data_IF_562113912504
#
_entry.id   IF_562113912504
#
_cell.length_a   1.000
_cell.length_b   1.000
_cell.length_c   1.000
_cell.angle_alpha   90.00
_cell.angle_beta   90.00
_cell.angle_gamma   90.00
#
_symmetry.space_group_name_H-M   'P 1'
#
loop_
_entity.id
_entity.type
_entity.pdbx_description
1 polymer ?
#
# COMPACT_ATOMS: atom_id res chain seq x y z
N UNK A 1 -1.30 -2.94 13.35
CA UNK A 1 -0.39 -3.22 11.97
C UNK A 1 1.01 -3.39 12.62
N UNK A 2 1.72 -4.26 12.20
CA UNK A 2 3.27 -4.18 12.49
C UNK A 2 3.66 -3.93 11.24
N UNK A 3 5.65 -3.56 11.64
CA UNK A 3 6.17 -3.52 10.46
C UNK A 3 7.51 -3.86 10.91
N UNK A 4 8.21 -5.12 9.91
CA UNK A 4 9.62 -5.45 10.30
C UNK A 4 10.11 -5.80 8.78
N UNK A 5 11.77 -5.15 9.13
CA UNK A 5 12.31 -5.70 7.73
C UNK A 5 13.96 -5.90 8.60
N UNK A 6 14.81 -5.86 7.33
CA UNK A 6 16.34 -6.32 7.25
C UNK A 6 16.89 -5.53 6.58
N UNK A 7 16.27 -4.66 6.04
CA UNK A 7 16.40 -4.02 5.18
C UNK A 7 17.15 -2.33 6.06
N UNK A 8 17.83 -1.51 5.47
CA UNK A 8 17.79 -0.11 6.30
C UNK A 8 17.16 0.81 6.11
N UNK A 9 16.31 1.08 7.27
CA UNK A 9 15.44 2.18 7.32
C UNK A 9 15.82 3.43 7.61
N UNK A 10 16.43 4.22 6.41
CA UNK A 10 16.38 5.59 6.10
C UNK A 10 15.26 6.86 7.02
N UNK A 11 13.78 6.30 7.19
CA UNK A 11 13.00 7.19 7.54
C UNK A 11 11.65 5.96 7.82
N UNK A 12 11.34 6.35 8.56
CA UNK A 12 9.71 5.18 9.15
C UNK A 12 8.93 6.39 9.88
N UNK A 13 7.58 5.96 9.43
CA UNK A 13 6.75 7.10 10.42
C UNK A 13 5.11 6.96 10.01
N UNK A 14 4.22 6.62 11.26
CA UNK A 14 2.83 6.21 11.53
C UNK A 14 2.06 7.59 11.12
N UNK A 15 1.57 7.49 9.90
CA UNK A 15 0.41 8.59 10.00
C UNK A 15 -1.00 8.28 10.03
N UNK A 16 -1.44 9.35 10.95
CA UNK A 16 -3.18 9.18 11.45
C UNK A 16 -3.85 9.91 10.07
N UNK A 17 -3.99 8.95 8.65
CA UNK A 17 -4.13 9.88 7.09
C UNK A 17 -5.71 10.35 8.19
N UNK A 18 -6.59 9.10 8.60
CA UNK A 18 -8.06 9.71 8.67
C UNK A 18 -8.29 8.91 10.40
N UNK A 19 -7.80 8.46 11.01
CA UNK A 19 -7.89 8.07 12.51
C UNK A 19 -6.03 7.56 13.17
N UNK A 20 -6.66 7.83 14.23
CA UNK A 20 -5.13 7.09 15.25
C UNK A 20 -4.94 5.61 15.50
N UNK A 21 -6.16 5.39 15.10
CA UNK A 21 -6.60 3.71 15.29
C UNK A 21 -5.99 3.08 14.05
N UNK A 22 -5.97 3.84 12.76
CA UNK A 22 -5.32 3.05 11.50
C UNK A 22 -4.48 3.64 10.75
N UNK A 23 -3.52 4.03 11.35
CA UNK A 23 -2.30 4.54 10.80
C UNK A 23 -2.10 4.12 9.81
N UNK A 24 -1.45 4.80 8.77
CA UNK A 24 -0.91 4.45 7.47
C UNK A 24 0.42 4.03 7.99
N UNK A 25 1.70 3.44 7.43
CA UNK A 25 2.72 3.40 7.60
C UNK A 25 3.38 4.16 6.59
N UNK A 26 4.45 5.07 6.36
CA UNK A 26 5.35 5.31 5.22
C UNK A 26 6.93 5.01 5.91
N UNK A 27 7.69 4.43 4.64
CA UNK A 27 8.99 4.23 5.07
C UNK A 27 9.93 4.15 4.16
N UNK A 28 11.22 5.02 4.08
CA UNK A 28 11.55 5.06 3.09
C UNK A 28 12.70 3.90 3.29
N UNK A 29 13.29 2.82 2.63
CA UNK A 29 13.91 1.99 2.84
C UNK A 29 15.14 2.07 1.84
N UNK A 30 16.42 1.29 2.03
CA UNK A 30 17.53 1.01 1.28
C UNK A 30 18.28 -0.54 0.87
N UNK A 31 18.13 -0.88 0.19
CA UNK A 31 18.38 -2.29 -0.32
C UNK A 31 20.35 -2.19 -0.34
N UNK A 32 20.90 -3.22 -0.32
CA UNK A 32 22.36 -3.55 -0.43
C UNK A 32 22.80 -2.46 -1.16
N UNK A 33 22.71 -2.76 -2.73
CA UNK A 33 23.16 -2.30 -3.52
C UNK A 33 22.83 -0.29 -3.28
N UNK A 34 22.50 0.64 -2.66
CA UNK A 34 21.90 1.95 -2.15
C UNK A 34 20.75 2.15 -2.78
N UNK A 35 20.35 1.10 -3.70
CA UNK A 35 18.97 1.17 -4.41
C UNK A 35 17.64 2.27 -3.21
N UNK A 36 16.97 3.26 -2.86
CA UNK A 36 16.07 3.65 -2.11
C UNK A 36 14.70 3.34 -2.68
N UNK A 37 13.27 2.99 -2.00
CA UNK A 37 11.70 2.84 -2.12
C UNK A 37 10.91 3.23 -1.01
N UNK A 38 9.93 3.65 -1.51
CA UNK A 38 8.92 3.95 -0.51
C UNK A 38 8.44 3.33 -0.44
N UNK A 39 7.91 2.32 1.22
CA UNK A 39 7.30 1.98 1.36
C UNK A 39 5.87 2.36 2.08
N UNK A 40 4.66 2.16 1.67
CA UNK A 40 3.56 2.69 1.95
C UNK A 40 2.53 1.40 2.51
N UNK A 41 2.46 1.14 4.15
CA UNK A 41 1.78 0.52 4.61
C UNK A 41 0.44 0.65 5.18
N UNK A 42 -0.66 -0.13 4.61
CA UNK A 42 -2.23 0.40 4.75
C UNK A 42 -2.74 -0.81 5.55
N UNK A 43 -3.95 -0.40 6.01
CA UNK A 43 -4.82 -1.39 6.88
C UNK A 43 -5.50 -0.53 7.36
N UNK A 44 -6.72 -0.38 6.63
CA UNK A 44 -7.93 1.00 7.32
C UNK A 44 -8.51 0.21 7.63
N UNK A 45 -9.83 0.27 8.64
CA UNK A 45 -10.82 -0.90 9.25
C UNK A 45 -12.20 -1.00 8.44
N UNK A 46 -11.82 -2.42 8.88
CA UNK A 46 -12.70 -3.01 7.67
C UNK A 46 -14.72 -2.57 8.13
N UNK A 47 -15.25 -2.39 6.95
CA UNK A 47 -16.67 -2.07 7.08
C UNK A 47 -17.03 -3.56 7.77
N UNK A 48 -17.94 -2.86 9.05
CA UNK A 48 -18.89 -4.05 9.58
C UNK A 48 -20.15 -4.00 8.00
N UNK A 49 -21.05 -5.06 8.43
CA UNK A 49 -21.98 -5.25 7.90
C UNK A 49 -23.29 -4.16 8.51
N UNK A 50 -24.10 -3.41 7.48
CA UNK A 50 -24.49 -1.92 7.95
C UNK A 50 -23.67 -0.78 8.34
N UNK A 51 -22.70 -0.86 8.45
CA UNK A 51 -21.33 -0.04 8.59
C UNK A 51 -20.95 1.35 7.47
N UNK A 52 -21.16 2.28 7.10
CA UNK A 52 -20.26 2.96 6.07
C UNK A 52 -19.01 2.45 6.02
N UNK A 53 -18.43 2.64 4.43
CA UNK A 53 -16.94 2.77 4.01
C UNK A 53 -16.37 3.88 3.84
N UNK A 54 -16.94 5.17 4.03
CA UNK A 54 -16.42 6.44 3.95
C UNK A 54 -14.86 6.54 4.64
N UNK A 55 -15.17 5.57 6.29
CA UNK A 55 -13.48 5.76 6.71
C UNK A 55 -12.40 5.38 6.12
N UNK A 56 -12.74 4.05 5.35
CA UNK A 56 -11.79 2.77 4.45
C UNK A 56 -11.50 3.98 3.47
N UNK A 57 -12.60 4.35 2.77
CA UNK A 57 -12.29 5.21 1.74
C UNK A 57 -11.50 5.93 1.76
N UNK A 58 -11.45 6.77 2.85
CA UNK A 58 -10.70 8.26 2.93
C UNK A 58 -9.43 7.76 3.04
N UNK A 59 -9.19 6.56 4.60
CA UNK A 59 -8.01 6.56 4.75
C UNK A 59 -7.15 6.11 3.12
N UNK A 60 -7.86 5.28 2.23
CA UNK A 60 -7.01 4.73 1.01
C UNK A 60 -7.00 5.81 0.06
N UNK A 61 -7.67 6.62 -0.04
CA UNK A 61 -7.48 7.94 -0.83
C UNK A 61 -6.49 8.74 -0.02
N UNK A 62 -6.08 9.01 0.89
CA UNK A 62 -4.93 9.95 1.25
C UNK A 62 -3.74 9.06 0.91
N UNK A 63 -3.65 8.16 1.85
CA UNK A 63 -2.68 7.35 1.45
C UNK A 63 -2.49 7.53 -0.39
N UNK A 64 -3.27 7.61 -0.79
CA UNK A 64 -2.76 8.10 -2.80
C UNK A 64 -2.42 9.10 -2.70
N UNK A 65 -3.37 10.23 -2.36
CA UNK A 65 -2.75 11.26 -2.48
C UNK A 65 -1.71 12.23 -2.02
N UNK A 66 -0.91 11.56 -0.44
CA UNK A 66 0.37 11.87 -0.13
C UNK A 66 1.42 11.34 -1.01
N UNK A 67 1.35 10.35 -1.64
CA UNK A 67 2.64 10.32 -2.74
C UNK A 67 2.97 10.91 -3.86
N UNK A 68 3.71 11.32 -3.43
CA UNK A 68 4.04 12.33 -4.35
C UNK A 68 4.07 12.05 -5.89
N UNK A 69 3.78 12.93 -7.43
CA UNK A 69 3.89 12.35 -8.75
C UNK A 69 5.42 12.00 -9.22
N UNK A 70 6.33 12.61 -8.75
CA UNK A 70 7.60 12.62 -9.47
C UNK A 70 8.27 11.12 -8.40
N UNK A 71 8.22 10.73 -7.96
CA UNK A 71 8.23 9.51 -6.99
C UNK A 71 8.10 7.89 -7.85
N UNK A 72 9.42 7.28 -8.43
CA UNK A 72 8.61 6.33 -9.22
C UNK A 72 9.28 4.80 -8.13
N UNK A 73 10.07 4.95 -7.60
CA UNK A 73 10.26 3.31 -6.84
C UNK A 73 9.41 3.82 -5.40
N UNK A 74 8.28 3.44 -6.11
CA UNK A 74 7.02 3.17 -4.97
C UNK A 74 6.19 1.49 -4.70
N UNK A 75 6.14 1.18 -3.20
CA UNK A 75 5.86 0.02 -2.97
C UNK A 75 4.44 0.16 -1.76
N UNK A 76 3.26 -0.13 -2.63
CA UNK A 76 2.18 0.18 -1.31
C UNK A 76 1.72 -1.27 -1.01
N UNK A 77 1.33 -1.40 -0.12
CA UNK A 77 0.77 -2.53 0.89
C UNK A 77 0.05 -2.78 1.44
N UNK A 78 -0.54 -4.00 2.25
CA UNK A 78 -1.36 -4.05 3.05
C UNK A 78 -2.87 -4.23 2.92
N UNK A 79 -3.62 -4.85 3.71
CA UNK A 79 -4.74 -5.50 3.80
C UNK A 79 -5.84 -4.11 3.62
N UNK A 80 -6.34 -3.75 2.46
CA UNK A 80 -6.65 -2.83 2.53
C UNK A 80 -8.26 -2.90 2.75
N UNK A 81 -9.03 -4.22 3.01
CA UNK A 81 -10.25 -4.10 3.46
C UNK A 81 -11.30 -4.05 2.20
N UNK A 82 -10.51 -3.64 0.88
CA UNK A 82 -11.43 -3.45 -0.44
C UNK A 82 -10.56 -4.72 -0.78
N UNK A 83 -11.24 -4.39 -2.43
CA UNK A 83 -11.12 -5.14 -3.06
C UNK A 83 -10.42 -4.50 -4.92
N UNK A 84 -9.60 -4.64 -5.74
CA UNK A 84 -8.71 -4.05 -6.55
C UNK A 84 -9.70 -3.02 -7.39
N UNK A 85 -11.07 -4.05 -7.79
CA UNK A 85 -11.40 -3.34 -8.93
C UNK A 85 -12.91 -2.43 -7.87
N UNK A 86 -12.96 -2.17 -7.31
CA UNK A 86 -14.16 -1.17 -6.52
C UNK A 86 -13.38 0.41 -6.73
N UNK A 87 -14.11 1.06 -6.67
CA UNK A 87 -13.71 2.61 -7.02
C UNK A 87 -12.86 3.16 -6.41
N UNK A 88 -13.18 2.87 -4.97
CA UNK A 88 -12.29 3.59 -3.93
C UNK A 88 -10.41 3.27 -4.28
N UNK A 89 -10.34 1.55 -4.61
CA UNK A 89 -8.65 0.94 -4.79
C UNK A 89 -8.74 1.13 -6.31
N UNK A 90 -9.69 1.02 -7.16
CA UNK A 90 -9.58 1.96 -8.14
C UNK A 90 -8.83 3.21 -8.26
N UNK A 91 -9.08 3.97 -7.78
CA UNK A 91 -9.25 5.79 -8.12
C UNK A 91 -7.79 5.75 -7.26
N UNK A 92 -7.29 4.99 -5.96
CA UNK A 92 -6.08 5.34 -5.67
C UNK A 92 -4.91 4.81 -6.20
N UNK A 93 -4.94 3.77 -7.40
CA UNK A 93 -3.87 3.38 -8.48
C UNK A 93 -3.94 4.31 -8.98
N UNK A 94 -5.42 4.74 -9.92
CA UNK A 94 -5.42 5.52 -11.14
C UNK A 94 -4.92 7.12 -10.38
N UNK A 95 -4.97 7.70 -9.41
CA UNK A 95 -4.62 9.21 -8.73
C UNK A 95 -3.49 9.22 -8.60
N UNK A 96 -2.74 7.83 -8.49
CA UNK A 96 -1.48 8.00 -7.20
C UNK A 96 -0.10 7.01 -8.42
N UNK A 97 -0.85 6.92 -9.62
CA UNK A 97 0.27 6.10 -10.55
C UNK A 97 0.63 4.87 -10.57
N UNK A 98 -0.36 4.36 -9.49
CA UNK A 98 -0.16 2.83 -9.43
C UNK A 98 -0.45 1.94 -10.02
N UNK A 99 0.28 0.66 -10.70
CA UNK A 99 -0.26 -0.32 -11.47
C UNK A 99 -0.18 -1.98 -10.46
N UNK A 100 -1.46 -2.09 -10.73
CA UNK A 100 -1.46 -3.29 -10.25
C UNK A 100 -0.76 -4.76 -10.64
N UNK A 101 0.37 -5.42 -9.88
CA UNK A 101 0.99 -6.33 -10.77
C UNK A 101 0.32 -7.86 -10.60
N UNK A 102 -1.23 -7.63 -10.13
CA UNK A 102 -1.79 -9.13 -10.23
C UNK A 102 -2.55 -8.93 -11.70
N UNK A 103 -2.17 -7.78 -13.16
CA UNK A 103 -3.19 -7.66 -13.55
C UNK A 103 -2.43 -9.11 -14.81
N UNK A 104 -3.49 -10.02 -14.99
CA UNK A 104 -2.61 -11.14 -15.90
C UNK A 104 -2.78 -12.14 -15.29
N UNK A 105 -2.33 -11.87 -14.19
CA UNK A 105 -1.77 -12.92 -13.30
C UNK A 105 -2.36 -14.05 -12.23
N UNK A 106 -3.85 -13.22 -12.08
CA UNK A 106 -4.61 -14.42 -11.40
C UNK A 106 -5.46 -13.34 -10.23
N UNK A 107 -6.38 -13.92 -9.32
CA UNK A 107 -7.36 -12.94 -8.46
C UNK A 107 -6.32 -12.89 -7.32
N UNK A 108 -5.70 -13.52 -6.79
CA UNK A 108 -4.96 -13.46 -5.56
C UNK A 108 -5.54 -13.33 -4.09
N UNK A 109 -7.01 -14.37 -4.38
CA UNK A 109 -7.91 -14.53 -2.66
C UNK A 109 -6.98 -14.39 -1.90
N UNK A 110 -6.90 -13.54 -0.45
CA UNK A 110 -6.20 -13.73 0.79
C UNK A 110 -7.45 -14.28 1.62
N UNK A 111 -8.65 -13.72 1.64
CA UNK A 111 -9.33 -13.81 2.39
C UNK A 111 -11.25 -14.79 2.19
N UNK A 112 -12.01 -15.50 2.46
CA UNK A 112 -10.68 -15.99 4.12
C UNK A 112 -10.11 -17.29 4.07
N UNK A 113 -9.29 -17.47 4.54
CA UNK A 113 -7.89 -18.39 4.56
C UNK A 113 -8.52 -19.69 4.06
N UNK A 114 -9.45 -20.15 4.96
CA UNK A 114 -10.00 -21.61 5.19
C UNK A 114 -10.88 -21.73 3.61
N UNK A 115 -11.03 -21.01 2.61
CA UNK A 115 -11.99 -20.77 1.41
C UNK A 115 -11.62 -19.68 0.78
N UNK A 116 -10.40 -19.83 0.43
CA UNK A 116 -9.61 -18.88 -0.71
C UNK A 116 -9.67 -19.20 -2.27
N UNK A 117 -10.74 -20.53 -2.42
CA UNK A 117 -11.08 -20.10 -3.67
C UNK A 117 -12.29 -19.90 -4.10
N UNK A 118 -13.13 -19.30 -3.14
CA UNK A 118 -14.54 -18.37 -3.35
C UNK A 118 -13.94 -17.28 -2.64
N UNK A 119 -13.01 -16.81 -2.20
CA UNK A 119 -12.37 -15.61 -1.38
C UNK A 119 -12.19 -14.13 -2.07
N UNK A 120 -11.79 -13.30 -1.35
CA UNK A 120 -11.40 -11.86 -1.91
C UNK A 120 -10.40 -11.42 -1.52
N UNK A 121 -9.18 -11.00 -2.66
CA UNK A 121 -8.47 -10.42 -2.85
C UNK A 121 -7.83 -8.93 -1.94
N UNK A 122 -8.12 -9.07 -0.28
CA UNK A 122 -8.52 -7.86 0.77
C UNK A 122 -6.71 -7.62 0.90
N UNK A 123 -5.81 -8.25 0.67
CA UNK A 123 -4.64 -7.50 0.97
C UNK A 123 -4.19 -7.14 -0.54
N UNK A 124 -3.61 -6.15 -0.92
CA UNK A 124 -3.47 -5.59 -1.81
C UNK A 124 -1.59 -5.54 -2.07
N UNK A 125 -1.08 -5.15 -3.19
CA UNK A 125 -0.13 -4.65 -3.56
C UNK A 125 -0.09 -4.05 -4.97
N UNK A 126 0.68 -2.66 -5.07
CA UNK A 126 0.49 -1.51 -6.26
C UNK A 126 2.10 -1.41 -5.91
N UNK A 127 2.13 -1.00 -7.36
CA UNK A 127 3.57 -0.47 -7.43
C UNK A 127 3.90 0.46 -8.50
N UNK A 128 4.64 1.53 -8.08
CA UNK A 128 5.22 2.70 -9.46
C UNK A 128 6.10 2.37 -9.96
N UNK A 129 6.53 2.84 -11.28
CA UNK A 129 7.40 2.33 -12.30
C UNK A 129 8.71 1.98 -12.21
N UNK A 130 9.35 2.70 -11.19
CA UNK A 130 10.06 2.11 -10.78
C UNK A 130 10.80 0.49 -9.64
N UNK A 131 9.47 0.05 -9.50
CA UNK A 131 9.29 -0.71 -8.53
C UNK A 131 8.43 -2.09 -9.75
N UNK A 132 9.14 -2.99 -10.36
CA UNK A 132 8.78 -4.55 -10.75
C UNK A 132 8.74 -5.65 -10.14
N UNK A 133 7.50 -6.04 -9.99
CA UNK A 133 7.10 -7.40 -9.22
C UNK A 133 7.67 -8.38 -10.25
N UNK A 134 8.58 -9.17 -10.11
CA UNK A 134 9.10 -10.33 -10.58
C UNK A 134 7.96 -11.99 -10.03
N UNK A 135 8.00 -11.99 -8.82
CA UNK A 135 6.88 -12.85 -8.55
C UNK A 135 5.72 -12.74 -7.69
N UNK A 136 4.68 -13.32 -7.79
CA UNK A 136 3.50 -12.77 -6.37
C UNK A 136 2.97 -14.45 -6.44
N UNK A 137 3.08 -14.72 -4.77
CA UNK A 137 2.34 -15.62 -5.31
C UNK A 137 1.78 -15.40 -3.66
N UNK A 138 0.56 -16.50 -3.72
CA UNK A 138 -0.05 -16.43 -2.38
C UNK A 138 0.90 -18.25 -1.49
N UNK A 139 1.11 -17.59 -0.30
CA UNK A 139 1.68 -18.62 0.95
C UNK A 139 1.04 -19.36 1.93
N UNK A 140 0.96 -20.48 2.34
CA UNK A 140 0.60 -21.25 3.33
C UNK A 140 -0.48 -20.91 3.91
N UNK A 141 -1.48 -21.43 4.80
CA UNK A 141 -2.19 -20.86 5.78
C UNK A 141 -1.08 -21.19 6.91
N UNK A 142 -0.73 -19.55 7.90
CA UNK A 142 -0.24 -20.22 8.64
C UNK A 142 -0.89 -19.31 9.95
N UNK A 143 -2.34 -19.93 10.29
CA UNK A 143 -3.19 -19.80 11.01
C UNK A 143 -3.67 -18.76 11.08
N UNK A 144 -4.12 -17.62 10.41
CA UNK A 144 -4.86 -16.43 10.43
C UNK A 144 -5.59 -16.55 9.28
N UNK A 145 -6.73 -16.02 9.62
CA UNK A 145 -8.21 -15.62 8.69
C UNK A 145 -7.45 -15.06 7.52
N UNK A 146 -6.59 -14.99 7.00
CA UNK A 146 -6.18 -14.14 5.61
C UNK A 146 -4.58 -15.07 5.29
N UNK A 147 -4.21 -15.26 4.23
CA UNK A 147 -3.21 -15.74 3.65
C UNK A 147 -2.33 -15.06 3.69
N UNK A 148 -1.12 -15.59 3.67
CA UNK A 148 0.23 -14.42 3.30
C UNK A 148 -0.21 -14.04 1.91
N UNK A 149 0.30 -12.86 1.23
CA UNK A 149 0.50 -12.64 0.18
C UNK A 149 1.99 -12.09 -0.09
N UNK A 150 2.77 -12.98 -0.59
CA UNK A 150 4.22 -12.56 -0.82
C UNK A 150 4.70 -12.29 -2.49
N UNK A 151 5.33 -11.39 -2.27
CA UNK A 151 6.00 -10.93 -3.16
C UNK A 151 7.76 -10.33 -3.49
N UNK A 152 8.26 -11.15 -4.77
CA UNK A 152 9.58 -10.90 -4.75
C UNK A 152 9.41 -9.30 -6.02
N UNK A 153 10.42 -8.58 -5.68
CA UNK A 153 10.74 -7.54 -6.32
C UNK A 153 11.49 -6.81 -6.33
N UNK A 154 12.13 -6.42 -7.75
CA UNK A 154 13.42 -5.23 -8.20
C UNK A 154 12.90 -3.84 -8.33
N UNK A 155 13.84 -3.21 -7.44
CA UNK A 155 13.51 -1.63 -7.28
C UNK A 155 14.95 -1.12 -8.81
N UNK A 156 14.25 -0.40 -9.20
CA UNK A 156 15.68 0.27 -10.26
C UNK A 156 16.32 1.62 -9.23
N UNK A 157 17.73 1.45 -9.68
CA UNK A 157 18.51 1.84 -8.72
C UNK A 157 18.86 3.42 -9.07
N UNK A 158 18.27 3.56 -10.61
CA UNK A 158 18.85 4.99 -11.18
C UNK A 158 17.12 5.70 -10.68
N UNK A 159 16.39 6.03 -10.59
CA UNK A 159 15.16 6.41 -9.99
C UNK A 159 15.13 6.84 -8.62
N UNK A 160 15.79 6.89 -7.83
CA UNK A 160 16.25 7.26 -6.63
C UNK A 160 15.70 8.64 -6.01
N UNK A 161 15.87 9.84 -7.14
CA UNK A 161 15.76 11.00 -6.69
C UNK A 161 15.03 11.90 -6.81
N UNK A 162 13.64 11.52 -6.99
CA UNK A 162 12.58 12.29 -6.73
C UNK A 162 12.07 12.57 -5.50
N UNK A 163 11.32 13.83 -5.50
CA UNK A 163 11.79 14.37 -3.73
C UNK A 163 10.81 13.67 -3.02
N UNK A 164 11.57 12.75 -1.69
CA UNK A 164 11.70 12.05 -0.87
C UNK A 164 10.47 12.70 0.11
N UNK A 165 10.93 13.97 0.34
CA UNK A 165 10.92 14.44 1.36
C UNK A 165 9.31 15.46 1.07
N UNK A 166 8.50 15.53 0.35
CA UNK A 166 7.29 15.63 0.23
C UNK A 166 6.39 14.88 0.78
N UNK A 167 6.55 13.47 0.82
CA UNK A 167 6.07 12.48 1.12
C UNK A 167 5.76 12.62 3.16
N UNK A 168 6.67 13.26 3.49
CA UNK A 168 6.66 13.46 4.92
C UNK A 168 6.38 14.71 5.39
N UNK A 169 5.83 15.98 4.54
CA UNK A 169 5.65 17.08 4.36
C UNK A 169 4.47 17.57 5.52
N UNK A 170 4.20 17.95 6.69
CA UNK A 170 2.94 18.16 7.04
C UNK A 170 2.30 18.92 6.35
N UNK A 171 0.91 18.46 6.31
CA UNK A 171 -0.47 18.63 5.28
C UNK A 171 -0.41 20.57 5.74
N UNK A 172 -0.49 21.57 4.86
CA UNK A 172 -0.57 23.05 5.37
C UNK A 172 -1.62 22.87 5.41
N UNK A 173 -2.45 22.81 6.40
CA UNK A 173 -3.94 23.36 6.50
C UNK A 173 -4.37 24.01 5.45
N UNK A 174 -5.29 23.64 4.88
CA UNK A 174 -6.23 24.42 3.65
C UNK A 174 -6.30 25.97 4.42
N UNK A 175 -6.10 27.43 3.86
CA UNK A 175 -6.53 28.43 4.37
C UNK A 175 -7.93 28.70 4.40
N UNK A 176 -8.65 28.37 5.47
CA UNK A 176 -9.87 28.65 5.03
C UNK A 176 -10.11 30.12 5.11
N UNK A 177 -10.71 30.32 3.61
CA UNK A 177 -10.80 31.26 3.14
C UNK A 177 -12.05 32.10 4.06
N UNK A 178 -11.75 33.42 4.43
CA UNK A 178 -12.65 34.34 5.15
C UNK A 178 -14.12 34.44 4.16
#
# INVERSE_FOLDING_TARGET
MAFATRLTVDRAEMVANTSSNTPTLYATLRMDDGARFELIGLHPRPPLPGQSTRSRDANIAQAGARTPDGLSNVLAIGDFNDVPWSKTTARFAREGGYRDPRAGRGSFATFPADYAWVGWPLDQIFVKDGVKVEELVIGDNVGSDHLPLIARVCVDPMSADADIEGLFAPETPAAQGL
#
